data_IF_796084149498
#
_entry.id   IF_796084149498
#
_cell.length_a   1.000
_cell.length_b   1.000
_cell.length_c   1.000
_cell.angle_alpha   90.00
_cell.angle_beta   90.00
_cell.angle_gamma   90.00
#
_symmetry.space_group_name_H-M   'P 1'
#
loop_
_entity.id
_entity.type
_entity.pdbx_description
1 polymer ?
#
# COMPACT_ATOMS: atom_id res chain seq x y z
N UNK A 1 -5.60 12.80 9.83
CA UNK A 1 -4.97 11.73 9.36
C UNK A 1 -6.07 10.96 8.94
N UNK A 2 -6.60 10.55 7.48
CA UNK A 2 -7.50 9.41 7.69
C UNK A 2 -6.68 7.92 7.08
N UNK A 3 -7.12 7.08 8.43
CA UNK A 3 -6.65 5.29 7.72
C UNK A 3 -7.91 5.34 6.23
N UNK A 4 -7.22 4.56 5.45
CA UNK A 4 -8.09 3.95 4.33
C UNK A 4 -8.53 2.50 4.59
N UNK A 5 -10.07 2.74 4.93
CA UNK A 5 -10.74 1.74 5.41
C UNK A 5 -10.70 0.40 4.22
N UNK A 6 -9.69 -0.39 4.50
CA UNK A 6 -9.49 -1.67 4.04
C UNK A 6 -10.76 -2.42 4.50
N UNK A 7 -11.70 -3.40 3.81
CA UNK A 7 -13.13 -3.94 4.08
C UNK A 7 -12.69 -4.88 4.71
N UNK A 8 -12.36 -5.33 6.13
CA UNK A 8 -12.59 -6.68 7.02
C UNK A 8 -12.57 -5.96 8.29
N UNK A 9 -13.38 -6.21 9.22
CA UNK A 9 -12.88 -6.57 10.86
C UNK A 9 -12.28 -7.60 10.73
N UNK A 10 -11.29 -7.88 11.42
CA UNK A 10 -10.25 -9.13 11.92
C UNK A 10 -9.89 -8.86 13.37
N UNK A 11 -10.31 -9.67 13.93
CA UNK A 11 -10.34 -9.70 15.66
C UNK A 11 -8.61 -10.58 15.87
N UNK A 12 -8.13 -11.04 15.37
CA UNK A 12 -6.67 -11.87 14.79
C UNK A 12 -5.49 -11.23 14.79
N UNK A 13 -4.39 -10.62 15.53
CA UNK A 13 -3.41 -9.71 14.95
C UNK A 13 -2.68 -10.81 13.99
N UNK A 14 -2.40 -10.21 12.65
CA UNK A 14 -2.12 -11.22 11.52
C UNK A 14 -0.86 -11.30 11.31
N UNK A 15 -0.14 -12.29 11.65
CA UNK A 15 1.37 -12.94 11.79
C UNK A 15 2.37 -12.66 11.32
N UNK A 16 1.83 -12.00 9.72
CA UNK A 16 2.90 -11.90 8.93
C UNK A 16 2.75 -10.09 8.51
N UNK A 17 3.33 -9.12 9.08
CA UNK A 17 3.50 -7.71 8.97
C UNK A 17 4.59 -7.37 8.49
N UNK A 18 4.93 -6.47 7.29
CA UNK A 18 5.97 -5.92 7.02
C UNK A 18 5.95 -4.11 7.28
N UNK A 19 5.92 -3.57 8.40
CA UNK A 19 5.69 -2.00 8.86
C UNK A 19 7.11 -1.36 8.31
N UNK A 20 6.44 -0.19 7.56
CA UNK A 20 7.48 0.81 6.98
C UNK A 20 7.79 1.86 7.80
N UNK A 21 8.53 2.66 8.63
CA UNK A 21 9.34 3.53 9.36
C UNK A 21 9.91 4.74 8.62
N UNK A 22 10.09 5.94 8.71
CA UNK A 22 11.05 6.74 8.62
C UNK A 22 11.44 7.25 10.13
N UNK A 23 12.96 7.28 10.32
CA UNK A 23 13.26 8.31 11.69
C UNK A 23 12.58 7.24 13.09
N UNK A 24 12.43 6.72 12.65
CA UNK A 24 11.24 5.59 14.08
C UNK A 24 9.70 6.53 13.82
N UNK A 25 9.54 7.07 13.19
CA UNK A 25 8.03 7.69 12.78
C UNK A 25 7.24 6.37 12.26
N UNK A 26 5.81 5.70 11.95
CA UNK A 26 5.09 4.92 11.24
C UNK A 26 4.64 6.04 9.98
N UNK A 27 4.90 5.17 8.77
CA UNK A 27 4.88 5.46 7.58
C UNK A 27 5.46 6.14 6.99
N UNK A 28 5.62 5.98 5.78
CA UNK A 28 6.66 6.53 4.28
C UNK A 28 5.49 7.18 3.33
N UNK A 29 6.00 8.55 2.98
CA UNK A 29 5.30 8.59 1.64
C UNK A 29 5.46 8.47 0.59
N UNK A 30 4.46 7.31 -0.03
CA UNK A 30 4.20 6.80 -1.06
C UNK A 30 5.31 7.70 -2.24
N UNK A 31 5.08 8.89 -2.47
CA UNK A 31 5.28 9.52 -3.55
C UNK A 31 6.84 10.14 -3.75
N UNK A 32 7.58 10.13 -2.53
CA UNK A 32 9.00 10.21 -1.84
C UNK A 32 9.59 8.59 -2.10
N UNK A 33 8.96 7.59 -1.62
CA UNK A 33 9.23 6.14 -2.28
C UNK A 33 10.09 5.87 -3.82
N UNK A 34 8.82 6.38 -4.14
CA UNK A 34 8.64 6.20 -5.63
C UNK A 34 10.07 6.94 -6.95
N UNK A 35 9.69 8.20 -6.16
CA UNK A 35 10.90 9.15 -6.74
C UNK A 35 12.48 9.30 -5.97
N UNK A 36 12.72 8.14 -5.08
CA UNK A 36 13.94 7.98 -4.94
C UNK A 36 14.48 8.84 -2.96
N UNK A 37 13.43 9.73 -3.12
CA UNK A 37 13.70 11.11 -2.43
C UNK A 37 13.44 10.21 -0.27
N UNK A 38 13.05 8.88 -0.37
CA UNK A 38 12.84 8.86 0.96
C UNK A 38 13.10 7.14 0.76
N UNK A 39 13.66 6.37 1.82
CA UNK A 39 13.83 4.73 2.23
C UNK A 39 12.86 4.67 3.50
N UNK A 40 12.33 3.73 3.89
CA UNK A 40 12.09 3.18 5.11
C UNK A 40 13.18 2.89 5.47
N UNK A 41 13.79 2.84 7.23
CA UNK A 41 14.15 2.53 8.08
C UNK A 41 14.64 1.09 8.03
N UNK A 42 15.55 0.74 7.93
CA UNK A 42 15.84 -0.84 8.00
C UNK A 42 16.22 -0.49 6.26
N UNK A 43 16.17 -0.61 5.33
CA UNK A 43 15.90 -0.50 4.05
C UNK A 43 16.42 -1.90 3.31
N UNK A 44 17.61 -2.31 3.54
CA UNK A 44 18.17 -3.48 3.18
C UNK A 44 18.00 -4.71 3.68
N UNK A 45 17.05 -4.79 5.20
CA UNK A 45 16.45 -5.87 5.47
C UNK A 45 15.79 -6.85 4.76
N UNK A 46 16.18 -8.12 4.73
CA UNK A 46 15.49 -9.34 3.78
C UNK A 46 14.10 -9.29 4.59
N UNK A 47 12.83 -8.86 3.81
CA UNK A 47 11.82 -9.45 4.18
C UNK A 47 10.93 -10.58 3.70
N UNK A 48 9.87 -11.19 4.37
CA UNK A 48 9.37 -12.29 3.71
C UNK A 48 9.85 -13.27 3.60
N UNK A 49 11.05 -13.18 3.80
CA UNK A 49 12.03 -14.79 3.60
C UNK A 49 11.20 -15.64 5.03
N UNK A 50 11.14 -15.33 5.71
CA UNK A 50 10.31 -16.31 7.16
C UNK A 50 9.15 -17.29 6.63
N UNK A 51 8.21 -16.53 5.10
CA UNK A 51 6.96 -17.01 4.98
C UNK A 51 7.60 -17.94 3.72
N UNK A 52 8.70 -18.57 3.01
CA UNK A 52 9.01 -19.09 2.13
C UNK A 52 8.23 -18.97 0.52
N UNK A 53 7.46 -17.86 0.63
CA UNK A 53 6.82 -17.44 -0.45
C UNK A 53 7.75 -16.84 -1.41
N UNK A 54 7.69 -17.40 -2.51
CA UNK A 54 8.53 -16.68 -3.86
C UNK A 54 7.50 -15.55 -4.38
N UNK A 55 6.56 -15.92 -4.55
CA UNK A 55 5.77 -14.24 -4.86
C UNK A 55 4.58 -14.62 -3.79
N UNK A 56 3.86 -13.00 -4.00
CA UNK A 56 3.15 -12.39 -3.02
C UNK A 56 2.25 -12.12 -4.02
N UNK A 57 0.35 -12.34 -3.79
CA UNK A 57 -0.86 -11.72 -4.67
C UNK A 57 -1.38 -10.27 -3.95
N UNK A 58 -0.61 -9.36 -4.00
CA UNK A 58 -0.84 -7.79 -3.48
C UNK A 58 -2.72 -7.58 -3.97
N UNK A 59 -3.39 -7.27 -2.94
CA UNK A 59 -4.23 -7.08 -3.25
C UNK A 59 -4.56 -5.27 -2.66
N UNK A 60 -5.45 -3.95 -3.56
CA UNK A 60 -5.48 -2.55 -3.24
C UNK A 60 -6.99 -3.07 -2.90
N UNK A 61 -7.53 -2.80 -1.32
CA UNK A 61 -9.24 -2.18 -1.54
C UNK A 61 -9.00 -1.06 -0.88
N UNK A 62 -10.06 -0.23 -1.99
CA UNK A 62 -10.71 1.45 -2.11
C UNK A 62 -11.74 1.55 -2.16
N UNK A 63 -12.28 1.98 -0.70
CA UNK A 63 -14.05 2.41 -0.91
C UNK A 63 -14.36 3.17 -1.52
N UNK A 64 -15.35 2.82 -2.53
CA UNK A 64 -16.39 2.90 -3.59
C UNK A 64 -15.38 2.13 -4.95
N UNK A 65 -14.54 1.68 -5.05
CA UNK A 65 -13.71 1.50 -6.29
C UNK A 65 -13.68 -0.52 -6.47
N UNK A 66 -13.33 -1.15 -7.45
CA UNK A 66 -13.51 -2.35 -7.82
C UNK A 66 -11.85 -2.96 -7.12
N UNK A 67 -11.76 -3.86 -6.38
CA UNK A 67 -10.30 -4.61 -5.85
C UNK A 67 -9.13 -4.26 -6.54
N UNK A 68 -8.58 -4.47 -7.36
CA UNK A 68 -7.17 -4.48 -8.25
C UNK A 68 -5.70 -5.31 -7.47
N UNK A 69 -5.58 -5.93 -8.16
CA UNK A 69 -4.66 -7.70 -7.80
C UNK A 69 -3.27 -7.71 -8.42
N UNK A 70 -2.03 -7.62 -7.72
CA UNK A 70 -1.02 -7.80 -8.45
C UNK A 70 -0.23 -8.85 -7.59
N UNK A 71 0.47 -10.12 -8.46
CA UNK A 71 1.47 -10.39 -7.56
C UNK A 71 2.42 -9.97 -7.88
N UNK A 72 3.37 -10.04 -7.01
CA UNK A 72 4.49 -9.43 -6.50
C UNK A 72 5.69 -10.64 -6.20
N UNK A 73 6.90 -10.57 -6.83
CA UNK A 73 8.05 -11.40 -7.18
C UNK A 73 8.54 -10.95 -5.36
N UNK A 74 8.62 -11.70 -4.41
CA UNK A 74 9.64 -11.42 -2.97
C UNK A 74 10.52 -12.29 -2.93
N UNK A 75 10.82 -13.25 -3.75
CA UNK A 75 12.28 -13.85 -4.16
C UNK A 75 12.85 -13.91 -5.78
N UNK A 76 13.66 -13.59 -5.67
CA UNK A 76 14.29 -13.61 -6.91
C UNK A 76 15.85 -14.47 -6.78
N UNK A 77 16.56 -15.71 -8.17
CA UNK A 77 17.60 -15.72 -7.98
C UNK A 77 17.76 -16.22 -6.44
N UNK A 78 16.77 -16.47 -5.69
CA UNK A 78 17.61 -17.06 -4.25
C UNK A 78 17.56 -15.74 -3.20
N UNK A 79 17.70 -14.82 -4.15
CA UNK A 79 18.04 -13.28 -3.13
C UNK A 79 16.31 -13.17 -2.93
N UNK A 80 15.80 -12.73 -1.08
CA UNK A 80 15.05 -12.49 -0.78
C UNK A 80 14.73 -11.00 -1.08
N UNK A 81 13.09 -10.54 -1.29
CA UNK A 81 12.77 -8.78 -1.57
C UNK A 81 13.26 -7.80 0.17
N UNK A 82 14.02 -6.91 0.08
CA UNK A 82 14.32 -5.99 0.95
C UNK A 82 13.25 -5.20 1.56
N UNK A 83 13.19 -4.91 2.17
CA UNK A 83 11.93 -3.48 3.00
C UNK A 83 12.01 -2.75 2.12
N UNK A 84 13.00 -1.63 1.69
CA UNK A 84 13.19 -0.49 0.68
C UNK A 84 12.23 -1.44 -0.57
N UNK A 85 12.75 -2.53 -1.21
CA UNK A 85 12.36 -2.84 -2.29
C UNK A 85 11.11 -3.05 -2.55
N UNK A 86 10.39 -3.81 -1.38
CA UNK A 86 8.82 -3.93 -1.02
C UNK A 86 8.21 -2.36 -0.96
N UNK A 87 8.56 -1.95 -0.66
CA UNK A 87 7.99 -0.28 -0.22
C UNK A 87 7.64 0.26 -1.62
N UNK A 88 8.42 0.24 -2.57
CA UNK A 88 9.23 1.05 -3.83
C UNK A 88 8.02 -0.09 -4.50
N UNK A 89 7.82 -1.26 -4.58
CA UNK A 89 6.88 -1.91 -5.74
C UNK A 89 5.41 -2.09 -5.04
N UNK A 90 5.11 -1.49 -4.12
CA UNK A 90 3.48 -1.70 -3.09
C UNK A 90 3.59 -0.12 -3.73
N UNK A 91 4.11 1.17 -3.43
CA UNK A 91 3.89 1.94 -3.77
C UNK A 91 3.61 2.29 -4.90
N UNK A 92 4.57 1.60 -6.38
CA UNK A 92 4.29 2.04 -7.06
C UNK A 92 3.06 1.06 -8.46
N UNK A 93 3.24 -0.15 -7.40
CA UNK A 93 0.91 -0.97 -7.33
C UNK A 93 0.16 0.27 -7.22
N UNK A 94 0.27 0.82 -5.60
CA UNK A 94 -0.68 2.05 -5.74
C UNK A 94 -0.86 2.96 -6.14
N UNK A 95 0.20 3.48 -6.94
CA UNK A 95 0.36 4.63 -8.11
C UNK A 95 -0.20 4.28 -9.28
N UNK A 96 -0.06 2.99 -9.96
CA UNK A 96 -0.64 2.48 -10.94
C UNK A 96 -2.36 2.53 -10.63
N UNK A 97 -3.00 1.82 -9.50
CA UNK A 97 -4.25 1.83 -9.21
C UNK A 97 -4.98 3.00 -9.14
N UNK A 98 -4.65 4.37 -8.39
CA UNK A 98 -4.76 5.19 -8.82
C UNK A 98 -5.51 6.23 -9.54
N UNK A 99 -4.00 5.88 -10.76
CA UNK A 99 -3.77 6.15 -12.05
C UNK A 99 -5.43 5.48 -13.14
N UNK A 100 -5.63 4.74 -12.54
CA UNK A 100 -6.61 4.13 -13.50
C UNK A 100 -7.73 4.06 -13.07
N UNK A 101 -7.93 4.07 -11.55
CA UNK A 101 -9.05 4.90 -10.77
C UNK A 101 -9.81 6.35 -11.38
N UNK A 102 -8.74 7.04 -11.22
CA UNK A 102 -8.85 8.20 -11.43
C UNK A 102 -9.18 8.61 -13.76
N UNK A 103 -8.90 7.47 -14.24
CA UNK A 103 -9.28 8.06 -15.90
C UNK A 103 -11.16 6.82 -15.91
N UNK A 104 -11.18 6.41 -14.70
CA UNK A 104 -13.02 5.79 -14.83
C UNK A 104 -13.43 7.31 -14.20
N UNK A 105 -14.07 7.81 -14.88
CA UNK A 105 -15.53 8.44 -14.63
C UNK A 105 -16.42 7.73 -14.19
N UNK A 106 -16.19 6.80 -13.02
CA UNK A 106 -17.15 5.85 -12.26
C UNK A 106 -17.51 6.53 -10.88
N UNK A 107 -18.95 7.20 -10.54
CA UNK A 107 -19.27 7.43 -9.60
C UNK A 107 -19.68 6.72 -8.39
N UNK A 108 -18.22 7.44 -7.53
CA UNK A 108 -18.19 6.52 -6.26
C UNK A 108 -19.77 5.83 -5.94
N UNK A 109 -19.61 4.75 -4.94
CA UNK A 109 -20.33 4.17 -4.49
C UNK A 109 -21.02 5.44 -3.56
N UNK A 110 -22.50 5.51 -2.99
CA UNK A 110 -23.32 6.32 -2.66
C UNK A 110 -22.63 6.57 -1.14
N UNK A 111 -21.94 7.47 -0.60
CA UNK A 111 -21.53 7.83 0.73
C UNK A 111 -19.88 7.42 0.69
N UNK A 112 -19.36 6.92 -0.49
CA UNK A 112 -17.62 7.19 -0.67
C UNK A 112 -17.38 8.59 -0.95
N UNK A 113 -17.72 9.44 -0.83
CA UNK A 113 -17.11 10.62 -1.74
C UNK A 113 -16.40 10.85 -1.04
N UNK A 114 -15.49 11.01 0.37
CA UNK A 114 -14.53 11.26 1.31
C UNK A 114 -13.19 10.66 0.35
N UNK A 115 -13.29 9.38 0.04
CA UNK A 115 -12.61 8.48 -0.41
C UNK A 115 -12.38 8.70 -2.21
N UNK A 116 -12.86 9.59 -2.65
CA UNK A 116 -12.96 9.93 -4.24
C UNK A 116 -11.28 10.54 -4.57
N UNK A 117 -10.89 9.67 -5.58
CA UNK A 117 -9.38 9.49 -6.11
C UNK A 117 -9.48 10.73 -7.47
N UNK A 118 -8.70 11.56 -7.41
CA UNK A 118 -8.23 12.57 -8.97
C UNK A 118 -7.93 13.62 -8.40
N UNK A 119 -8.23 14.73 -9.35
CA UNK A 119 -7.97 16.03 -9.02
C UNK A 119 -8.35 17.23 -7.75
N UNK A 120 -10.39 16.39 -7.82
CA UNK A 120 -10.80 17.12 -6.55
C UNK A 120 -11.23 16.10 -5.47
N UNK A 121 -10.05 14.77 -5.13
CA UNK A 121 -10.26 14.20 -4.41
C UNK A 121 -8.30 13.40 -3.64
N UNK A 122 -8.47 12.56 -3.37
CA UNK A 122 -7.06 11.91 -2.82
C UNK A 122 -6.10 11.39 -3.92
N UNK A 123 -5.12 12.18 -3.85
CA UNK A 123 -3.91 12.18 -5.04
C UNK A 123 -2.90 11.37 -4.32
N UNK A 124 -1.96 10.63 -5.28
CA UNK A 124 -0.45 9.88 -4.97
C UNK A 124 0.12 10.53 -3.81
N UNK A 125 0.33 11.85 -3.77
CA UNK A 125 0.77 12.53 -3.08
C UNK A 125 0.56 12.96 -1.27
N UNK A 126 -1.16 12.07 -1.27
CA UNK A 126 -1.81 12.56 0.10
C UNK A 126 -1.28 11.30 0.97
N UNK A 127 -0.44 9.92 -0.31
CA UNK A 127 -0.68 8.58 1.03
C UNK A 127 0.30 8.14 1.19
N UNK A 128 0.48 7.91 2.59
CA UNK A 128 1.61 7.19 3.43
C UNK A 128 0.90 5.71 3.30
N UNK A 129 2.39 4.96 3.22
CA UNK A 129 2.30 3.63 2.96
C UNK A 129 2.94 3.27 4.94
N UNK A 130 2.12 2.64 5.24
CA UNK A 130 2.27 1.95 6.79
C UNK A 130 2.59 1.00 7.23
N UNK A 131 2.19 -0.17 6.56
CA UNK A 131 2.79 -1.29 6.20
C UNK A 131 2.04 -2.36 5.27
N UNK A 132 2.21 -3.71 5.28
CA UNK A 132 1.82 -4.89 3.97
C UNK A 132 1.43 -6.10 5.38
N UNK A 133 0.35 -6.07 5.15
CA UNK A 133 -0.19 -6.87 5.98
C UNK A 133 -1.13 -8.33 5.32
N UNK A 134 -0.57 -9.35 5.60
CA UNK A 134 -1.49 -10.82 5.09
C UNK A 134 -2.69 -11.12 5.88
N UNK A 135 -3.65 -11.14 5.08
CA UNK A 135 -4.72 -11.78 5.39
C UNK A 135 -5.00 -12.78 4.50
N UNK A 136 -5.16 -14.12 5.09
CA UNK A 136 -5.24 -15.22 4.33
C UNK A 136 -4.40 -15.21 3.26
N UNK A 137 -4.63 -15.64 2.23
CA UNK A 137 -3.75 -15.76 0.40
C UNK A 137 -3.32 -14.64 0.29
N UNK A 138 -3.63 -13.37 0.49
CA UNK A 138 -3.36 -12.11 0.01
C UNK A 138 -2.84 -11.13 0.96
N UNK A 139 -2.32 -10.59 0.62
CA UNK A 139 -1.55 -9.33 1.14
C UNK A 139 -1.79 -8.13 1.08
N UNK A 140 -2.23 -6.70 2.07
CA UNK A 140 -2.76 -5.58 1.73
C UNK A 140 -1.82 -4.51 2.37
N UNK A 141 -1.79 -3.63 1.63
CA UNK A 141 -1.70 -2.20 2.00
C UNK A 141 -2.17 -1.69 3.16
N UNK A 142 -1.50 -1.57 4.23
CA UNK A 142 -2.57 -0.28 5.15
C UNK A 142 -1.76 1.27 4.61
N UNK A 143 -3.01 1.66 4.68
CA UNK A 143 -2.41 3.48 3.34
C UNK A 143 -2.94 4.29 4.17
N UNK A 144 -2.58 4.87 4.65
CA UNK A 144 -2.66 6.85 5.72
C UNK A 144 -3.27 7.30 4.90
N UNK A 145 -4.36 8.50 4.04
CA UNK A 145 -4.80 9.71 3.40
C UNK A 145 -4.65 10.93 4.23
N UNK A 146 -3.57 11.66 4.05
CA UNK A 146 -3.69 13.14 4.73
C UNK A 146 -4.04 14.13 3.56
N UNK A 147 -5.58 14.15 3.55
CA UNK A 147 -6.44 14.83 2.64
C UNK A 147 -5.93 16.53 3.26
N UNK A 148 -5.99 16.72 2.57
CA UNK A 148 -5.74 18.59 2.44
C UNK A 148 -7.36 19.22 3.28
N UNK A 149 -7.09 19.96 4.16
CA UNK A 149 -8.26 20.29 4.98
C UNK A 149 -9.17 21.52 3.87
N UNK A 150 -10.37 21.32 3.84
CA UNK A 150 -10.80 22.29 2.95
C UNK A 150 -10.01 23.94 3.25
#
# INVERSE_FOLDING_TARGET
>A
RLRVPQTTRSVTVPRDTVQFEVGGSLGIRMCDVVSGHAQPDLSEDRVLEHTGHRQIHLVIMWPGYEQSGRYLHVQNDGLYITRGRLANLVSDTVRHFLRAASRKRRRHARGSQQWTIGNNGIQFQDLWLLSVVRDGNIWRPEIEAHVRGP
#
